data_IF_397254778342
#
_entry.id   IF_397254778342
#
_cell.length_a   1.000
_cell.length_b   1.000
_cell.length_c   1.000
_cell.angle_alpha   90.00
_cell.angle_beta   90.00
_cell.angle_gamma   90.00
#
_symmetry.space_group_name_H-M   'P 1'
#
loop_
_entity.id
_entity.type
_entity.pdbx_description
1 polymer ?
#
# COMPACT_ATOMS: atom_id res chain seq x y z
N UNK A 1 -15.00 -4.18 18.40
CA UNK A 1 -14.10 -3.76 18.42
C UNK A 1 -14.25 -1.94 18.85
N UNK A 2 -15.34 -1.57 18.14
CA UNK A 2 -15.97 -0.05 18.87
C UNK A 2 -15.85 -0.01 20.19
N UNK A 3 -16.38 -1.18 21.24
CA UNK A 3 -16.38 -0.99 22.46
C UNK A 3 -15.49 -0.60 23.33
N UNK A 4 -14.02 -1.31 23.12
CA UNK A 4 -12.79 -0.95 23.26
C UNK A 4 -12.24 0.35 23.20
N UNK A 5 -12.34 0.85 22.09
CA UNK A 5 -12.09 2.26 21.88
C UNK A 5 -12.91 3.06 22.82
N UNK A 6 -14.71 2.80 22.90
CA UNK A 6 -15.41 3.56 23.25
C UNK A 6 -15.15 3.80 24.68
N UNK A 7 -14.44 2.25 25.42
CA UNK A 7 -14.12 2.39 27.16
C UNK A 7 -13.33 3.14 27.21
N UNK A 8 -12.07 3.08 27.00
CA UNK A 8 -10.80 3.50 26.92
C UNK A 8 -10.62 5.21 27.24
N UNK A 9 -11.53 5.33 25.70
CA UNK A 9 -11.58 6.88 25.56
C UNK A 9 -12.45 7.78 26.78
N UNK A 10 -13.74 6.99 27.38
CA UNK A 10 -14.21 7.12 28.83
C UNK A 10 -13.54 7.23 29.92
N UNK A 11 -12.60 6.30 29.78
CA UNK A 11 -12.03 6.10 31.31
C UNK A 11 -10.80 7.40 30.96
N UNK A 12 -10.20 7.67 30.25
CA UNK A 12 -8.93 9.11 29.70
C UNK A 12 -10.10 9.89 30.54
N UNK A 13 -10.51 10.40 29.54
CA UNK A 13 -11.55 11.65 30.14
C UNK A 13 -12.18 12.44 31.31
N UNK A 14 -13.16 10.96 31.89
CA UNK A 14 -13.65 10.41 33.17
C UNK A 14 -13.02 10.00 34.21
N UNK A 15 -12.48 9.83 34.53
CA UNK A 15 -11.78 8.58 35.18
C UNK A 15 -10.69 8.77 36.12
N UNK A 16 -9.44 8.88 34.43
CA UNK A 16 -8.51 9.70 34.93
C UNK A 16 -8.09 11.21 35.48
N UNK A 17 -7.24 11.26 36.40
CA UNK A 17 -6.67 12.84 36.80
C UNK A 17 -5.79 12.70 35.50
N UNK A 18 -6.46 14.58 35.06
CA UNK A 18 -5.17 14.99 34.51
C UNK A 18 -3.58 15.20 34.51
N UNK A 19 -3.15 15.14 35.79
CA UNK A 19 -1.75 14.48 35.79
C UNK A 19 -1.60 13.10 35.69
N UNK A 20 -2.45 12.11 35.62
CA UNK A 20 -1.95 11.24 35.18
C UNK A 20 -2.08 10.14 33.88
N UNK A 21 -2.66 11.51 32.84
CA UNK A 21 -2.97 11.37 31.68
C UNK A 21 -2.04 10.80 30.67
N UNK A 22 -0.74 11.21 31.05
CA UNK A 22 0.59 10.62 30.41
C UNK A 22 0.94 9.37 30.29
N UNK A 23 0.85 9.08 31.27
CA UNK A 23 1.24 7.69 32.41
C UNK A 23 0.17 6.71 31.79
N UNK A 24 -1.29 6.85 32.25
CA UNK A 24 -2.03 6.02 31.72
C UNK A 24 -1.81 5.91 30.28
N UNK A 25 -1.61 6.84 28.92
CA UNK A 25 -1.70 6.87 27.71
C UNK A 25 -0.25 5.64 26.86
N UNK A 26 1.11 5.61 28.55
CA UNK A 26 1.89 4.97 28.09
C UNK A 26 1.92 3.38 28.52
N UNK A 27 0.92 3.38 29.38
CA UNK A 27 0.53 1.91 30.02
C UNK A 27 -0.75 1.17 28.93
N UNK A 28 -1.69 2.28 28.58
CA UNK A 28 -2.66 1.89 27.56
C UNK A 28 -1.67 0.85 26.08
N UNK A 29 -1.08 2.47 25.73
CA UNK A 29 -0.19 1.56 24.39
C UNK A 29 0.70 0.75 24.36
N UNK A 30 1.47 0.17 26.11
CA UNK A 30 2.20 -1.12 26.14
C UNK A 30 1.20 -2.27 25.84
N UNK A 31 -0.39 -2.34 26.36
CA UNK A 31 -1.47 -3.10 26.44
C UNK A 31 -1.54 -3.37 24.60
N UNK A 32 -1.70 -2.21 24.04
CA UNK A 32 -2.41 -2.93 22.83
C UNK A 32 -1.22 -3.42 22.19
N UNK A 33 0.05 -2.27 22.12
CA UNK A 33 1.39 -3.53 21.25
C UNK A 33 1.30 -5.30 22.28
N UNK A 34 1.59 -5.68 23.71
CA UNK A 34 1.23 -6.48 24.03
C UNK A 34 0.58 -7.09 23.46
N UNK A 35 -1.06 -7.07 23.02
CA UNK A 35 -2.22 -8.07 22.45
C UNK A 35 -1.95 -7.81 20.99
N UNK A 36 -1.07 -7.15 20.47
CA UNK A 36 -0.98 -6.36 18.94
C UNK A 36 -2.11 -6.20 18.56
N UNK A 37 -2.91 -4.98 19.09
CA UNK A 37 -4.00 -4.48 19.10
C UNK A 37 -3.49 -3.40 17.70
N UNK A 38 -4.43 -3.19 16.68
CA UNK A 38 -4.00 -2.24 15.52
C UNK A 38 -4.97 -1.25 15.95
N UNK A 39 -4.10 -0.37 17.49
CA UNK A 39 -4.79 0.61 17.88
C UNK A 39 -3.53 1.47 18.43
N UNK A 40 -3.81 2.72 18.76
CA UNK A 40 -2.71 3.54 19.46
C UNK A 40 -3.80 4.63 20.15
N UNK A 41 -3.50 4.90 21.72
CA UNK A 41 -4.22 5.98 22.20
C UNK A 41 -3.61 7.81 21.99
N UNK A 42 -3.88 8.22 21.65
CA UNK A 42 -3.19 10.08 21.47
C UNK A 42 -3.82 11.17 22.29
N UNK A 43 -3.88 11.44 23.00
CA UNK A 43 -4.43 12.98 23.51
C UNK A 43 -6.26 12.39 24.10
N UNK A 44 -6.30 11.63 24.69
CA UNK A 44 -7.47 10.69 25.06
C UNK A 44 -8.21 10.04 24.12
N UNK A 45 -7.93 10.19 22.34
CA UNK A 45 -8.33 9.13 21.79
C UNK A 45 -7.85 8.29 20.93
N UNK A 46 -8.31 6.95 20.10
CA UNK A 46 -7.92 5.78 20.62
C UNK A 46 -8.27 5.89 18.80
N UNK A 47 -7.07 5.92 18.14
CA UNK A 47 -6.74 6.18 16.66
C UNK A 47 -6.06 4.56 16.16
N UNK A 48 -6.62 4.18 15.10
CA UNK A 48 -6.29 3.14 14.36
C UNK A 48 -4.93 3.50 14.12
N UNK A 49 -3.95 2.72 14.27
CA UNK A 49 -2.49 2.28 13.78
C UNK A 49 -2.24 1.12 12.82
N UNK A 50 -3.37 1.20 11.10
CA UNK A 50 -2.79 0.80 10.67
C UNK A 50 -3.32 -0.55 10.17
N UNK A 51 -1.78 -1.23 10.84
CA UNK A 51 -1.44 -2.43 10.86
C UNK A 51 -0.78 -3.23 11.91
N UNK A 52 -1.10 -4.41 11.87
CA UNK A 52 -0.66 -5.46 12.81
C UNK A 52 0.84 -6.04 12.72
N UNK A 53 1.81 -5.11 12.70
CA UNK A 53 3.20 -5.49 12.24
C UNK A 53 4.41 -5.11 14.00
N UNK A 54 4.92 -6.01 13.87
CA UNK A 54 6.34 -6.14 14.65
C UNK A 54 7.43 -4.69 14.49
N UNK A 55 7.17 -4.11 13.25
CA UNK A 55 8.05 -3.49 12.73
C UNK A 55 7.52 -1.77 12.56
N UNK A 56 8.38 -1.10 13.60
CA UNK A 56 7.54 0.13 13.35
C UNK A 56 8.10 1.34 11.98
N UNK A 57 6.66 1.06 11.25
CA UNK A 57 6.98 2.05 10.36
C UNK A 57 7.02 3.29 10.15
N UNK A 58 8.01 4.21 9.48
CA UNK A 58 8.96 4.81 10.10
C UNK A 58 8.38 6.05 8.99
N UNK A 59 8.25 5.86 7.91
CA UNK A 59 7.83 6.80 6.45
C UNK A 59 7.92 6.23 5.39
N UNK A 60 6.33 6.75 5.32
CA UNK A 60 5.96 5.41 3.77
C UNK A 60 5.68 7.31 3.14
N UNK A 61 6.10 7.01 1.32
CA UNK A 61 5.65 8.10 0.66
C UNK A 61 4.01 8.78 0.42
N UNK A 62 3.61 9.98 0.83
CA UNK A 62 2.88 9.98 1.16
C UNK A 62 1.47 9.03 2.32
N UNK A 63 1.97 8.37 2.98
CA UNK A 63 1.50 6.73 3.59
C UNK A 63 0.23 7.12 3.64
N UNK A 64 -0.07 8.14 3.90
CA UNK A 64 -1.79 8.99 4.16
C UNK A 64 -2.85 8.40 2.96
N UNK A 65 -1.88 9.17 1.96
CA UNK A 65 -3.16 8.89 0.29
C UNK A 65 -2.86 7.68 0.13
N UNK A 66 -1.97 6.75 -0.08
CA UNK A 66 -1.52 5.38 -0.42
C UNK A 66 -2.92 4.75 0.66
N UNK A 67 -2.09 4.76 2.04
CA UNK A 67 -3.18 3.75 3.03
C UNK A 67 -4.76 4.32 2.74
N UNK A 68 -4.81 5.20 2.40
CA UNK A 68 -6.30 6.21 1.88
C UNK A 68 -7.00 5.25 0.61
N UNK A 69 -5.89 5.28 -0.44
CA UNK A 69 -6.58 4.42 -1.30
C UNK A 69 -6.61 2.58 -1.04
N UNK A 70 -5.95 2.44 0.17
CA UNK A 70 -6.36 0.94 0.14
C UNK A 70 -6.98 0.84 1.01
N UNK A 71 -7.76 1.30 2.41
CA UNK A 71 -8.83 1.85 2.75
C UNK A 71 -10.25 1.60 2.11
N UNK A 72 -10.00 2.88 1.46
CA UNK A 72 -11.11 2.96 0.57
C UNK A 72 -11.31 1.64 -0.63
N UNK A 73 -10.32 1.47 -1.07
CA UNK A 73 -10.92 -0.20 -1.62
C UNK A 73 -11.12 -1.47 -1.03
N UNK A 74 -10.67 -1.55 0.48
CA UNK A 74 -11.35 -2.06 1.17
C UNK A 74 -12.52 -2.27 1.20
N UNK A 75 -12.69 -1.27 1.55
CA UNK A 75 -14.54 -0.86 1.93
C UNK A 75 -15.40 -0.79 0.72
N UNK A 76 -14.99 -0.68 -0.60
CA UNK A 76 -15.33 -0.68 -1.82
C UNK A 76 -15.33 -2.35 -2.46
N UNK A 77 -14.52 -2.97 -2.09
CA UNK A 77 -14.55 -4.22 -2.62
C UNK A 77 -15.57 -5.46 -2.18
N UNK A 78 -15.62 -4.83 -0.97
CA UNK A 78 -17.04 -5.48 -0.12
C UNK A 78 -18.56 -5.19 -1.08
N UNK A 79 -18.91 -4.24 -1.06
CA UNK A 79 -19.84 -3.56 -1.89
C UNK A 79 -20.59 -4.55 -2.95
N UNK A 80 -22.00 -4.26 -2.88
CA UNK A 80 -22.69 -5.64 -4.08
C UNK A 80 -22.08 -4.73 -5.86
N UNK A 81 -22.39 -3.78 -5.93
CA UNK A 81 -21.83 -2.99 -7.08
C UNK A 81 -20.71 -2.91 -7.76
N UNK A 82 -21.19 -3.17 -8.57
CA UNK A 82 -19.98 -3.96 -9.87
C UNK A 82 -19.05 -2.80 -10.00
N UNK A 83 -19.52 -1.50 -9.83
CA UNK A 83 -18.78 0.31 -9.96
C UNK A 83 -17.48 -0.08 -8.77
N UNK A 84 -18.19 -0.17 -7.80
CA UNK A 84 -17.40 -0.51 -6.56
C UNK A 84 -16.38 -1.10 -6.65
N UNK A 85 -16.55 -2.16 -7.13
CA UNK A 85 -15.56 -3.55 -7.47
C UNK A 85 -14.45 -2.87 -8.03
N UNK A 86 -14.77 -2.02 -9.34
CA UNK A 86 -14.00 -2.17 -10.65
C UNK A 86 -12.81 -0.69 -9.52
N UNK A 87 -13.49 0.69 -9.18
CA UNK A 87 -12.91 1.48 -8.67
C UNK A 87 -11.83 0.96 -7.33
N UNK A 88 -12.09 -0.10 -6.71
CA UNK A 88 -11.67 -0.70 -5.68
C UNK A 88 -10.06 -1.31 -6.62
N UNK A 89 -10.29 -1.62 -7.50
CA UNK A 89 -9.68 -2.32 -8.27
C UNK A 89 -8.28 -1.53 -8.94
N UNK A 90 -9.03 -0.37 -9.42
CA UNK A 90 -7.93 0.87 -9.63
C UNK A 90 -7.20 1.13 -8.89
N UNK A 91 -8.05 1.15 -8.06
CA UNK A 91 -7.23 2.24 -6.61
C UNK A 91 -5.93 1.34 -6.29
N UNK A 92 -5.89 -0.07 -6.13
CA UNK A 92 -4.89 -0.65 -5.80
C UNK A 92 -3.86 -1.34 -6.83
N UNK A 93 -4.18 -0.78 -8.07
CA UNK A 93 -3.76 -1.31 -9.09
C UNK A 93 -2.68 0.09 -9.14
N UNK A 94 -3.04 1.33 -9.16
CA UNK A 94 -2.36 2.35 -9.28
C UNK A 94 -1.83 2.70 -8.12
N UNK A 95 -1.75 2.06 -6.70
CA UNK A 95 -1.09 1.97 -5.69
C UNK A 95 0.29 0.95 -6.05
N UNK A 96 0.19 0.40 -6.70
CA UNK A 96 1.46 -1.47 -7.23
C UNK A 96 1.66 -0.54 -7.99
N UNK A 97 1.15 0.55 -9.47
CA UNK A 97 2.28 1.09 -10.30
C UNK A 97 2.60 2.12 -9.75
N UNK A 98 2.49 2.60 -9.31
CA UNK A 98 2.89 4.01 -7.80
C UNK A 98 4.32 3.45 -7.34
N UNK A 99 4.04 2.46 -6.41
CA UNK A 99 5.46 1.65 -6.02
C UNK A 99 6.15 1.48 -6.89
N UNK A 100 6.01 0.69 -8.23
CA UNK A 100 7.38 0.14 -8.96
C UNK A 100 7.78 1.38 -9.68
N UNK A 101 6.75 2.24 -9.84
CA UNK A 101 6.98 3.68 -10.75
C UNK A 101 8.51 4.33 -10.18
N UNK A 102 8.77 4.15 -8.72
CA UNK A 102 9.79 4.77 -7.68
C UNK A 102 10.69 3.69 -7.89
N UNK A 103 10.75 2.41 -8.36
CA UNK A 103 11.94 1.85 -7.98
C UNK A 103 12.98 2.42 -9.29
N UNK A 104 14.36 1.61 -8.71
CA UNK A 104 15.67 1.80 -9.62
C UNK A 104 15.46 1.10 -10.94
N UNK A 105 15.69 1.86 -11.88
CA UNK A 105 16.47 0.97 -13.37
C UNK A 105 15.21 1.99 -14.50
N UNK A 106 16.16 1.71 -15.67
CA UNK A 106 15.57 1.82 -16.88
C UNK A 106 14.70 1.06 -17.90
N UNK A 107 13.46 1.21 -17.44
CA UNK A 107 12.82 0.46 -18.45
C UNK A 107 11.78 -0.84 -17.01
N UNK A 108 10.37 -0.94 -17.50
CA UNK A 108 9.43 -1.84 -16.98
C UNK A 108 10.41 -3.26 -16.00
N UNK A 109 10.96 -3.91 -17.05
CA UNK A 109 11.51 -5.27 -15.94
C UNK A 109 12.54 -5.44 -15.17
N UNK A 110 13.73 -3.75 -15.50
CA UNK A 110 14.67 -3.14 -14.44
C UNK A 110 13.87 -3.01 -12.88
N UNK A 111 12.58 -2.34 -13.22
CA UNK A 111 12.00 -2.01 -12.31
C UNK A 111 11.13 -2.85 -11.38
N UNK A 112 10.67 -4.06 -12.38
CA UNK A 112 10.43 -5.22 -11.83
C UNK A 112 11.02 -6.24 -10.59
N UNK A 113 12.41 -6.32 -11.38
CA UNK A 113 13.34 -6.97 -10.93
C UNK A 113 14.08 -6.10 -9.88
N UNK A 114 14.30 -4.45 -9.72
CA UNK A 114 14.69 -3.66 -8.43
C UNK A 114 13.57 -4.27 -7.03
N UNK A 115 11.99 -4.63 -7.29
CA UNK A 115 11.04 -4.47 -6.51
C UNK A 115 11.07 -5.85 -5.66
N UNK A 116 10.92 -7.06 -6.92
CA UNK A 116 11.72 -8.29 -6.05
C UNK A 116 12.69 -8.38 -5.53
N UNK A 117 13.99 -7.72 -5.51
CA UNK A 117 15.39 -7.56 -4.52
C UNK A 117 14.91 -7.18 -3.66
N UNK A 118 13.77 -6.14 -3.45
CA UNK A 118 13.59 -5.71 -1.94
C UNK A 118 12.91 -6.60 -1.03
N UNK A 119 12.00 -7.39 -1.68
CA UNK A 119 11.51 -8.80 -0.73
C UNK A 119 13.07 -9.82 -0.97
N UNK A 120 13.84 -9.92 -1.62
CA UNK A 120 14.68 -11.52 -1.90
C UNK A 120 15.37 -10.80 -2.15
N UNK A 121 16.90 -10.63 -1.83
CA UNK A 121 18.30 -9.97 -2.40
C UNK A 121 18.83 -11.01 -2.94
N UNK A 122 18.27 -12.24 -2.87
CA UNK A 122 19.04 -13.22 -3.56
C UNK A 122 18.39 -13.83 -5.09
N UNK A 123 18.61 -13.14 -5.87
CA UNK A 123 18.52 -13.69 -7.65
C UNK A 123 18.04 -15.18 -8.14
N UNK A 124 18.64 -16.21 -7.51
CA UNK A 124 18.41 -17.18 -7.81
C UNK A 124 17.59 -18.09 -6.43
N UNK A 125 16.78 -17.08 -5.97
CA UNK A 125 15.41 -17.47 -5.23
C UNK A 125 14.65 -17.73 -6.13
N UNK A 126 13.73 -19.24 -5.57
CA UNK A 126 12.25 -19.10 -5.58
C UNK A 126 11.53 -17.75 -5.70
N UNK A 127 11.81 -17.33 -4.28
CA UNK A 127 10.75 -15.97 -4.19
C UNK A 127 11.41 -15.08 -4.95
N UNK A 128 12.32 -14.60 -5.29
CA UNK A 128 12.48 -13.83 -5.91
C UNK A 128 12.17 -13.31 -7.46
N UNK A 129 12.08 -15.25 -8.11
CA UNK A 129 11.61 -15.36 -9.41
C UNK A 129 9.79 -15.02 -9.18
N UNK A 130 9.53 -15.76 -7.96
CA UNK A 130 7.87 -16.05 -8.26
C UNK A 130 7.94 -14.47 -8.10
N UNK A 131 7.76 -13.67 -7.33
CA UNK A 131 8.00 -12.38 -6.58
C UNK A 131 7.97 -11.47 -8.43
N UNK A 132 9.05 -11.32 -8.77
CA UNK A 132 9.05 -11.18 -10.22
C UNK A 132 7.81 -10.92 -11.44
N UNK A 133 8.14 -12.16 -11.17
CA UNK A 133 6.66 -12.91 -12.66
C UNK A 133 5.41 -12.62 -11.96
N UNK A 134 4.63 -12.66 -10.54
CA UNK A 134 3.69 -12.33 -10.13
C UNK A 134 3.92 -10.75 -10.30
N UNK A 135 4.34 -9.64 -10.20
CA UNK A 135 4.55 -8.61 -10.73
C UNK A 135 3.98 -8.41 -12.04
N UNK A 136 4.83 -8.62 -12.93
CA UNK A 136 4.87 -9.04 -14.41
C UNK A 136 3.58 -9.34 -14.64
N UNK A 137 2.96 -10.31 -14.61
CA UNK A 137 1.81 -11.17 -14.79
C UNK A 137 0.64 -9.91 -14.24
N UNK A 138 0.62 -9.51 -12.85
CA UNK A 138 -0.37 -8.63 -12.67
C UNK A 138 -0.34 -6.89 -12.98
N UNK A 139 0.93 -6.80 -13.29
CA UNK A 139 0.82 -5.35 -14.58
C UNK A 139 0.28 -5.78 -16.03
N UNK A 140 0.51 -6.95 -16.74
CA UNK A 140 0.03 -6.84 -17.86
C UNK A 140 -1.22 -7.34 -17.74
N UNK A 141 -2.18 -7.90 -17.06
CA UNK A 141 -3.40 -8.29 -16.91
C UNK A 141 -3.78 -6.76 -16.58
N UNK A 142 -3.48 -5.56 -15.24
CA UNK A 142 -3.46 -4.24 -14.94
C UNK A 142 -3.53 -3.56 -16.50
N UNK A 143 -2.96 -3.90 -17.65
CA UNK A 143 -2.60 -2.66 -18.76
C UNK A 143 -3.92 -3.32 -19.74
N UNK A 144 -3.79 -4.81 -19.76
CA UNK A 144 -4.73 -5.46 -20.71
C UNK A 144 -6.19 -5.22 -20.31
N UNK A 145 -6.66 -5.11 -19.12
CA UNK A 145 -7.82 -4.98 -18.42
C UNK A 145 -9.06 -3.77 -17.98
N UNK A 146 -7.52 -2.70 -17.46
CA UNK A 146 -7.47 -1.58 -16.90
C UNK A 146 -7.39 -0.47 -17.62
N UNK A 147 -7.31 -0.47 -18.65
CA UNK A 147 -7.43 0.94 -19.26
C UNK A 147 -8.56 1.38 -19.40
N UNK A 148 -9.65 1.72 -18.70
CA UNK A 148 -10.64 2.25 -18.57
C UNK A 148 -10.85 3.38 -19.13
N UNK A 149 -9.71 4.44 -19.50
CA UNK A 149 -10.09 5.68 -19.83
C UNK A 149 -9.96 5.55 -21.11
N UNK A 150 -9.89 4.26 -21.66
CA UNK A 150 -9.84 4.25 -22.92
C UNK A 150 -9.98 2.81 -23.70
N UNK A 151 -11.37 2.62 -23.35
CA UNK A 151 -12.14 1.04 -24.08
C UNK A 151 -11.93 1.87 -25.69
N UNK A 152 -11.63 2.72 -26.48
CA UNK A 152 -11.74 3.09 -27.78
C UNK A 152 -10.46 2.65 -28.20
N UNK A 153 -9.28 2.17 -27.20
CA UNK A 153 -7.61 2.27 -27.77
C UNK A 153 -7.60 0.38 -28.30
N UNK A 154 -7.73 0.44 -29.54
CA UNK A 154 -7.05 -1.04 -30.31
C UNK A 154 -5.87 -1.41 -29.69
N UNK A 155 -5.39 -2.54 -28.82
CA UNK A 155 -4.59 -3.41 -28.82
C UNK A 155 -3.38 -3.49 -30.12
N UNK A 156 -2.34 -3.81 -30.11
CA UNK A 156 -1.75 -4.66 -31.07
C UNK A 156 -2.15 -5.03 -32.04
N UNK A 157 -3.02 -5.97 -31.80
CA UNK A 157 -4.04 -6.92 -32.48
C UNK A 157 -5.11 -6.52 -32.85
N UNK A 158 -5.37 -5.42 -32.49
CA UNK A 158 -6.50 -4.67 -33.64
C UNK A 158 -7.60 -5.11 -32.35
N UNK A 159 -7.77 -5.57 -31.65
CA UNK A 159 -9.01 -5.75 -31.17
C UNK A 159 -9.51 -4.91 -29.82
N UNK A 160 -10.88 -5.03 -29.93
CA UNK A 160 -11.40 -3.95 -29.25
C UNK A 160 -11.50 -4.21 -27.42
N UNK A 161 -10.86 -4.66 -26.33
CA UNK A 161 -10.91 -4.74 -25.22
C UNK A 161 -12.10 -4.82 -24.60
N UNK A 162 -12.76 -5.81 -24.00
CA UNK A 162 -14.52 -6.34 -23.54
C UNK A 162 -13.63 -5.80 -22.31
N UNK A 163 -15.07 -4.94 -21.84
CA UNK A 163 -15.11 -4.44 -20.55
C UNK A 163 -15.32 -5.27 -19.50
N UNK A 164 -14.44 -5.39 -18.43
CA UNK A 164 -14.27 -6.77 -17.44
C UNK A 164 -15.62 -6.61 -16.59
N UNK A 165 -16.49 -7.48 -16.78
CA UNK A 165 -18.22 -7.26 -16.35
C UNK A 165 -18.17 -8.53 -15.30
N UNK A 166 -16.73 -9.50 -15.13
CA UNK A 166 -17.07 -10.61 -14.27
C UNK A 166 -16.94 -10.31 -12.87
N UNK A 167 -17.48 -10.12 -11.98
CA UNK A 167 -17.13 -9.85 -10.44
C UNK A 167 -16.22 -10.55 -9.74
N UNK A 168 -16.29 -11.81 -10.23
CA UNK A 168 -15.48 -12.99 -9.21
C UNK A 168 -14.03 -12.63 -9.80
N UNK A 169 -13.96 -12.93 -11.16
CA UNK A 169 -12.29 -11.69 -11.39
C UNK A 169 -12.25 -10.76 -11.12
N UNK A 170 -13.00 -10.13 -10.85
CA UNK A 170 -12.46 -8.10 -10.32
C UNK A 170 -11.74 -8.83 -8.63
N UNK A 171 -12.59 -9.38 -7.67
CA UNK A 171 -12.41 -9.64 -6.98
C UNK A 171 -10.81 -10.59 -6.51
N UNK A 172 -11.17 -11.59 -7.45
CA UNK A 172 -9.89 -12.07 -7.81
C UNK A 172 -8.74 -11.54 -8.08
N UNK A 173 -8.42 -10.56 -8.91
CA UNK A 173 -7.22 -10.05 -9.24
C UNK A 173 -6.95 -8.85 -8.15
N UNK A 174 -8.04 -8.35 -7.71
CA UNK A 174 -7.98 -7.41 -6.23
C UNK A 174 -6.64 -8.01 -5.20
N UNK A 175 -7.39 -9.32 -4.88
CA UNK A 175 -6.72 -10.32 -3.83
C UNK A 175 -5.46 -10.58 -4.10
N UNK A 176 -5.01 -10.59 -5.29
CA UNK A 176 -3.91 -10.70 -6.67
C UNK A 176 -2.33 -9.57 -5.82
N UNK A 177 -3.27 -8.61 -6.40
CA UNK A 177 -2.76 -7.03 -5.99
C UNK A 177 -2.62 -6.49 -5.09
N UNK A 178 -3.22 -6.50 -4.18
CA UNK A 178 -3.13 -6.79 -2.22
C UNK A 178 -2.36 -6.99 -1.93
N UNK A 179 -2.14 -8.60 -2.00
CA UNK A 179 -1.56 -9.64 -1.43
C UNK A 179 0.36 -9.32 -1.87
N UNK A 180 0.38 -8.72 -3.26
CA UNK A 180 1.67 -8.40 -4.05
C UNK A 180 2.49 -6.88 -3.32
N UNK A 181 0.84 -6.27 -2.83
CA UNK A 181 1.45 -4.77 -2.15
C UNK A 181 1.65 -4.93 -0.56
N UNK A 182 1.00 -5.72 -0.24
CA UNK A 182 0.98 -5.86 1.08
C UNK A 182 3.03 -7.02 1.35
N UNK A 183 3.35 -7.81 0.46
CA UNK A 183 4.25 -8.16 0.39
C UNK A 183 5.57 -7.03 -0.01
N UNK A 184 5.19 -6.11 -0.84
CA UNK A 184 6.51 -5.31 -1.63
C UNK A 184 6.77 -4.34 -0.42
N UNK A 185 5.59 -3.27 0.61
CA UNK A 185 5.59 -3.01 1.02
C UNK A 185 6.62 -3.18 2.51
N UNK A 186 6.60 -3.94 2.90
CA UNK A 186 7.73 -4.60 3.81
C UNK A 186 8.89 -4.56 3.71
N UNK A 187 9.53 -4.61 2.53
CA UNK A 187 11.03 -4.20 2.54
C UNK A 187 11.64 -3.16 2.08
N UNK A 188 11.07 -1.96 1.79
CA UNK A 188 11.87 -0.48 0.94
C UNK A 188 13.07 -0.20 1.87
N UNK A 189 14.38 -0.27 0.94
CA UNK A 189 15.16 0.54 1.71
C UNK A 189 15.25 2.49 1.10
N UNK A 190 14.93 3.16 1.94
CA UNK A 190 15.14 4.34 2.15
C UNK A 190 15.86 5.34 1.29
N UNK A 191 17.06 4.63 0.98
CA UNK A 191 18.42 5.70 0.06
C UNK A 191 17.68 5.54 -1.33
N UNK A 192 16.56 4.68 -2.11
CA UNK A 192 16.97 4.33 -3.21
C UNK A 192 15.49 5.31 -3.68
N UNK A 193 14.84 5.96 -2.60
CA UNK A 193 13.71 7.17 -3.55
C UNK A 193 14.36 8.30 -3.52
N UNK A 194 15.58 8.44 -2.79
CA UNK A 194 16.67 9.56 -2.86
C UNK A 194 17.78 9.32 -3.78
N UNK A 195 17.35 8.88 -5.32
CA UNK A 195 18.66 9.24 -6.42
C UNK A 195 18.89 11.23 -6.47
N UNK A 196 19.55 11.76 -6.22
CA UNK A 196 21.10 12.77 -6.63
C UNK A 196 20.11 13.35 -7.57
N UNK A 197 19.45 14.68 -7.27
CA UNK A 197 19.18 15.69 -8.04
C UNK A 197 20.50 16.51 -8.02
N UNK A 198 21.63 16.07 -7.10
CA UNK A 198 22.79 16.85 -6.37
C UNK A 198 23.93 16.72 -7.75
N UNK A 199 23.97 16.46 -8.53
CA UNK A 199 24.75 16.42 -10.19
C UNK A 199 24.33 17.35 -10.84
N UNK A 200 22.87 17.84 -11.13
CA UNK A 200 22.32 18.89 -12.01
C UNK A 200 22.67 20.31 -11.47
N UNK A 201 23.73 20.72 -10.21
CA UNK A 201 23.23 21.97 -9.87
C UNK A 201 24.70 22.59 -9.96
N UNK A 202 25.57 21.79 -10.38
CA UNK A 202 27.21 22.14 -9.78
C UNK A 202 27.76 22.67 -11.41
N UNK A 203 27.08 22.91 -12.49
CA UNK A 203 26.98 22.61 -14.16
C UNK A 203 26.71 24.51 -13.99
N UNK A 204 25.62 24.74 -13.44
CA UNK A 204 25.27 26.43 -13.48
C UNK A 204 26.16 27.46 -13.08
N UNK A 205 27.34 26.93 -12.40
CA UNK A 205 27.76 28.41 -11.62
C UNK A 205 29.39 28.46 -12.24
N UNK A 206 29.56 27.79 -13.45
CA UNK A 206 30.72 28.07 -14.44
C UNK A 206 30.07 28.39 -15.64
N UNK A 207 29.35 29.49 -15.62
CA UNK A 207 29.52 30.03 -17.30
C UNK A 207 29.03 31.70 -16.68
#
# INVERSE_FOLDING_TARGET
MDEIKDFVEIMYERWIRADMHYSFTVEINKRFDKFQLPFKLSSGTVIGKGYKTTESIDKILDHRMFERKIAYSEEMIMSTEMLDKKCALDYIVDALQYFISVQRGNGVDKKYAAAAREICSNQDSKIYAVVKAEISEVMKLSNEYFDIRHNEYLNKAKEKREALDDLQFIEYLYNRVYALLYLVRLKVNKADLISDDAEGQENLEKK
#
